data_IF_294947481268
#
_entry.id   IF_294947481268
#
_cell.length_a   1.000
_cell.length_b   1.000
_cell.length_c   1.000
_cell.angle_alpha   90.00
_cell.angle_beta   90.00
_cell.angle_gamma   90.00
#
_symmetry.space_group_name_H-M   'P 1'
#
loop_
_entity.id
_entity.type
_entity.pdbx_description
1 polymer ?
#
# COMPACT_ATOMS: atom_id res chain seq x y z
N UNK A 1 3.77 -50.08 20.85
CA UNK A 1 4.75 -50.06 20.24
C UNK A 1 5.10 -48.78 19.40
N UNK A 2 6.49 -48.72 20.27
CA UNK A 2 7.39 -47.75 20.26
C UNK A 2 7.56 -47.13 18.71
N UNK A 3 7.22 -46.05 18.82
CA UNK A 3 7.31 -45.05 17.24
C UNK A 3 8.85 -44.60 16.75
N UNK A 4 9.43 -45.79 15.94
CA UNK A 4 11.00 -45.49 15.20
C UNK A 4 11.14 -44.64 14.59
N UNK A 5 10.36 -43.46 14.21
CA UNK A 5 10.24 -42.44 13.35
C UNK A 5 10.52 -40.88 13.72
N UNK A 6 10.69 -41.08 14.86
CA UNK A 6 10.23 -39.68 15.84
C UNK A 6 11.67 -38.46 15.28
N UNK A 7 11.49 -38.44 14.21
CA UNK A 7 13.26 -37.33 14.03
C UNK A 7 13.16 -36.07 15.02
N UNK A 8 14.22 -36.43 15.69
CA UNK A 8 14.98 -35.51 16.86
C UNK A 8 15.05 -34.23 16.43
N UNK A 9 14.14 -33.48 17.08
CA UNK A 9 14.54 -32.03 17.20
C UNK A 9 13.81 -31.01 16.29
N UNK A 10 12.92 -31.71 15.50
CA UNK A 10 12.65 -30.65 14.64
C UNK A 10 11.04 -30.17 15.37
N UNK A 11 11.19 -28.52 15.77
CA UNK A 11 10.00 -28.19 16.44
C UNK A 11 8.99 -28.04 15.47
N UNK A 12 8.10 -28.93 15.56
CA UNK A 12 6.80 -28.40 14.45
C UNK A 12 5.94 -28.15 14.59
N UNK A 13 6.05 -27.48 16.06
CA UNK A 13 4.69 -26.21 16.46
C UNK A 13 6.02 -24.80 15.76
N UNK A 14 6.82 -24.49 15.59
CA UNK A 14 7.63 -23.89 14.71
C UNK A 14 6.60 -23.58 12.97
N UNK A 15 6.47 -24.34 12.51
CA UNK A 15 6.37 -24.54 11.19
C UNK A 15 4.78 -24.51 10.77
N UNK A 16 3.38 -24.47 11.45
CA UNK A 16 2.19 -24.72 11.27
C UNK A 16 1.84 -23.33 10.97
N UNK A 17 2.16 -22.12 11.99
CA UNK A 17 2.10 -20.87 12.22
C UNK A 17 2.23 -20.00 10.90
N UNK A 18 4.05 -20.36 10.61
CA UNK A 18 4.56 -19.76 9.46
C UNK A 18 3.85 -19.61 7.84
N UNK A 19 2.87 -21.22 7.99
CA UNK A 19 2.97 -21.49 6.37
C UNK A 19 1.52 -20.47 6.67
N UNK A 20 0.93 -19.68 7.37
CA UNK A 20 -0.36 -19.30 7.55
C UNK A 20 -0.33 -17.39 7.28
N UNK A 21 1.04 -17.29 7.40
CA UNK A 21 1.76 -15.81 6.94
C UNK A 21 2.15 -15.39 5.95
N UNK A 22 2.04 -14.81 5.09
CA UNK A 22 2.67 -13.79 3.87
C UNK A 22 3.01 -12.70 4.02
N UNK A 23 4.60 -12.68 4.01
CA UNK A 23 5.16 -11.18 3.42
C UNK A 23 4.44 -10.68 2.23
N UNK A 24 3.89 -9.09 2.46
CA UNK A 24 3.51 -8.42 1.26
C UNK A 24 4.72 -7.37 0.46
N UNK A 25 4.73 -7.85 -0.51
CA UNK A 25 5.70 -7.08 -1.34
C UNK A 25 5.64 -5.89 -1.75
N UNK A 26 6.18 -4.94 -2.24
CA UNK A 26 5.73 -3.95 -2.27
C UNK A 26 5.01 -4.15 -3.95
N UNK A 27 5.85 -4.32 -5.26
CA UNK A 27 5.26 -4.51 -6.42
C UNK A 27 4.18 -5.27 -6.91
N UNK A 28 3.64 -6.47 -5.95
CA UNK A 28 2.88 -7.37 -5.91
C UNK A 28 1.36 -6.65 -6.23
N UNK A 29 1.00 -7.34 -7.36
CA UNK A 29 -0.45 -7.02 -8.06
C UNK A 29 -1.59 -8.17 -7.54
N UNK A 30 -1.49 -9.60 -7.00
CA UNK A 30 -2.04 -10.01 -6.06
C UNK A 30 -1.80 -10.00 -4.59
N UNK A 31 -2.28 -10.64 -3.54
CA UNK A 31 -2.52 -10.58 -2.11
C UNK A 31 -2.89 -9.64 -1.86
N UNK A 32 -2.23 -9.76 -0.06
CA UNK A 32 -3.24 -8.73 1.03
C UNK A 32 -2.34 -8.07 1.78
N UNK A 33 -2.07 -7.05 2.40
CA UNK A 33 -1.45 -6.17 3.05
C UNK A 33 -1.45 -5.47 3.85
N UNK A 34 -2.94 -5.58 4.46
CA UNK A 34 -3.29 -5.18 6.01
C UNK A 34 -2.97 -3.42 6.00
N UNK A 35 -3.82 -2.57 7.18
CA UNK A 35 -4.42 -1.60 7.02
C UNK A 35 -2.72 -0.80 6.91
N UNK A 36 -1.74 -0.86 7.58
CA UNK A 36 -0.52 -0.22 8.06
C UNK A 36 0.67 -0.54 6.88
N UNK A 37 0.42 -1.32 5.93
CA UNK A 37 1.79 -1.35 5.06
C UNK A 37 0.88 -0.80 3.89
N UNK A 38 -0.46 -0.89 3.83
CA UNK A 38 -1.51 -0.08 2.72
C UNK A 38 -0.54 1.48 2.98
N UNK A 39 -1.15 1.83 4.13
CA UNK A 39 -0.73 3.24 4.52
C UNK A 39 0.59 3.34 3.73
N UNK A 40 1.50 3.26 4.55
CA UNK A 40 2.53 3.19 4.18
C UNK A 40 3.65 2.92 2.92
N UNK A 41 2.93 2.06 2.49
CA UNK A 41 3.00 1.77 0.74
C UNK A 41 2.23 3.14 -0.57
N UNK A 42 0.82 3.15 0.24
CA UNK A 42 0.21 4.56 -0.47
C UNK A 42 1.00 6.20 0.19
N UNK A 43 1.62 6.29 1.10
CA UNK A 43 2.15 7.62 1.35
C UNK A 43 4.11 7.46 0.94
N UNK A 44 4.10 6.59 0.96
CA UNK A 44 5.66 6.25 0.32
C UNK A 44 5.72 7.02 -1.23
N UNK A 45 4.54 5.94 -1.99
CA UNK A 45 4.32 6.13 -3.32
C UNK A 45 4.27 7.43 -3.80
N UNK A 46 3.03 8.07 -2.83
CA UNK A 46 2.82 9.67 -3.31
C UNK A 46 3.84 10.49 -2.94
N UNK A 47 4.85 10.27 -1.56
CA UNK A 47 6.12 11.78 -1.46
C UNK A 47 6.82 11.09 -2.60
N UNK A 48 7.16 10.29 -3.20
CA UNK A 48 8.37 9.44 -4.59
C UNK A 48 7.76 10.54 -5.16
N UNK A 49 6.87 10.10 -5.68
CA UNK A 49 6.38 10.84 -7.24
C UNK A 49 5.64 12.16 -6.98
N UNK A 50 5.43 12.84 -5.95
CA UNK A 50 5.31 14.45 -5.74
C UNK A 50 6.59 14.94 -5.49
N UNK A 51 7.52 14.48 -4.83
CA UNK A 51 9.02 14.87 -4.62
C UNK A 51 9.70 15.08 -6.08
N UNK A 52 9.50 13.50 -7.16
CA UNK A 52 10.25 13.77 -8.11
C UNK A 52 9.66 15.02 -9.15
N UNK A 53 8.16 15.19 -9.36
CA UNK A 53 7.87 15.84 -9.98
C UNK A 53 7.93 17.28 -9.97
N UNK A 54 8.21 17.67 -8.24
CA UNK A 54 7.96 18.67 -7.97
C UNK A 54 9.70 19.40 -8.25
N UNK A 55 10.30 18.82 -8.18
CA UNK A 55 11.71 18.97 -8.50
C UNK A 55 11.86 19.01 -10.16
N UNK A 56 11.39 18.20 -11.06
CA UNK A 56 11.18 18.37 -12.54
C UNK A 56 11.06 19.77 -12.83
N UNK A 57 9.46 20.01 -11.67
CA UNK A 57 8.91 21.43 -12.54
C UNK A 57 9.59 22.84 -11.99
N UNK A 58 10.50 22.49 -10.71
CA UNK A 58 11.17 23.81 -10.46
C UNK A 58 12.65 24.03 -11.18
N UNK A 59 13.13 22.66 -11.79
CA UNK A 59 13.66 22.43 -12.71
C UNK A 59 14.00 23.38 -14.02
N UNK A 60 12.58 22.66 -14.71
CA UNK A 60 12.04 23.47 -16.08
C UNK A 60 11.66 24.91 -15.77
N UNK A 61 10.56 25.22 -14.79
CA UNK A 61 10.67 26.88 -14.42
C UNK A 61 12.06 27.30 -14.46
N UNK A 62 13.01 27.16 -13.38
CA UNK A 62 14.26 27.99 -13.27
C UNK A 62 14.76 28.33 -14.95
N UNK A 63 14.81 26.78 -15.49
CA UNK A 63 15.85 27.30 -16.95
C UNK A 63 14.80 28.34 -18.31
N UNK A 64 13.90 28.47 -17.95
CA UNK A 64 12.98 29.55 -18.72
C UNK A 64 11.80 30.75 -18.02
N UNK A 65 12.21 31.77 -19.05
CA UNK A 65 11.89 33.16 -18.77
C UNK A 65 10.35 33.30 -18.97
N UNK A 66 9.23 31.99 -19.73
CA UNK A 66 8.08 32.27 -19.02
C UNK A 66 7.47 30.71 -18.69
N UNK A 67 6.51 30.50 -18.05
CA UNK A 67 6.11 29.09 -17.69
C UNK A 67 6.08 28.54 -18.25
N UNK A 68 6.98 26.82 -18.89
CA UNK A 68 6.45 25.91 -20.15
C UNK A 68 5.47 25.38 -20.15
N UNK A 69 4.92 24.96 -21.16
CA UNK A 69 3.63 24.47 -21.21
C UNK A 69 4.00 22.66 -20.51
N UNK A 70 4.62 22.12 -20.06
CA UNK A 70 5.24 21.08 -19.52
C UNK A 70 4.82 21.10 -17.78
N UNK A 71 5.11 22.46 -17.64
CA UNK A 71 4.93 22.85 -16.09
C UNK A 71 3.36 22.89 -15.63
N UNK A 72 2.48 23.53 -16.21
CA UNK A 72 1.36 23.57 -16.60
C UNK A 72 0.41 21.80 -16.96
N UNK A 73 1.02 21.49 -17.57
CA UNK A 73 0.75 19.80 -17.41
C UNK A 73 0.77 18.63 -16.65
N UNK A 74 2.12 19.30 -15.48
CA UNK A 74 2.06 18.26 -14.20
C UNK A 74 1.84 17.99 -13.40
N UNK A 75 0.36 18.85 -12.81
CA UNK A 75 -0.21 18.00 -12.05
C UNK A 75 -1.34 16.91 -12.80
N UNK A 76 -1.66 16.97 -13.89
CA UNK A 76 -2.60 15.54 -15.08
C UNK A 76 -1.46 14.95 -14.70
N UNK A 77 -0.27 15.12 -14.83
CA UNK A 77 0.53 13.82 -15.46
C UNK A 77 1.26 13.27 -13.59
N UNK A 78 1.11 13.65 -12.58
CA UNK A 78 1.46 13.26 -11.30
C UNK A 78 0.34 12.30 -10.89
N UNK A 79 -0.66 13.17 -11.74
CA UNK A 79 -2.34 12.96 -11.02
C UNK A 79 -2.32 10.90 -11.83
N UNK A 80 -1.98 11.07 -13.19
CA UNK A 80 -1.72 9.53 -13.91
C UNK A 80 -0.92 8.64 -13.11
N UNK A 81 0.32 9.54 -12.88
CA UNK A 81 1.61 8.62 -12.60
C UNK A 81 0.94 7.83 -11.11
N UNK A 82 0.62 8.41 -10.19
CA UNK A 82 -0.08 8.44 -9.11
C UNK A 82 -1.08 7.08 -8.64
N UNK A 83 -2.18 6.82 -9.79
CA UNK A 83 -3.56 6.34 -10.07
C UNK A 83 -2.98 4.92 -9.79
N UNK A 84 -1.87 4.50 -10.74
CA UNK A 84 -1.04 2.83 -10.74
C UNK A 84 -1.06 2.42 -9.53
N UNK A 85 -0.03 3.18 -8.46
CA UNK A 85 -0.16 2.74 -7.40
C UNK A 85 -1.04 2.24 -6.27
N UNK A 86 -1.96 3.81 -6.68
CA UNK A 86 -3.06 3.66 -5.91
C UNK A 86 -4.06 2.75 -5.84
N UNK A 87 -4.22 2.40 -7.09
CA UNK A 87 -5.19 1.19 -7.43
C UNK A 87 -4.72 -0.33 -6.97
N UNK A 88 -3.82 -0.09 -7.57
CA UNK A 88 -2.75 -1.63 -6.94
C UNK A 88 -2.98 -1.73 -5.31
N UNK A 89 -2.76 -0.43 -4.54
CA UNK A 89 -2.88 -0.99 -3.35
C UNK A 89 -4.08 -0.65 -2.65
N UNK A 90 -4.84 0.30 -2.96
CA UNK A 90 -6.51 -0.32 -2.58
C UNK A 90 -6.91 -1.55 -3.13
N UNK A 91 -6.93 -2.11 -4.06
CA UNK A 91 -7.00 -3.48 -4.55
C UNK A 91 -6.80 -4.48 -3.81
N UNK A 92 -5.31 -4.49 -3.02
CA UNK A 92 -4.97 -5.70 -2.09
C UNK A 92 -5.60 -5.03 -0.83
N UNK A 93 -5.83 -3.83 -0.64
CA UNK A 93 -6.44 -4.10 0.86
C UNK A 93 -8.35 -4.12 0.30
N UNK A 94 -8.77 -4.10 -0.17
CA UNK A 94 -10.03 -4.85 -0.24
C UNK A 94 -9.65 -6.05 -0.61
N UNK A 95 -9.59 -6.41 -1.21
CA UNK A 95 -8.53 -7.90 -1.13
C UNK A 95 -8.67 -9.07 0.35
N UNK A 96 -7.59 -7.71 1.47
CA UNK A 96 -7.69 -8.03 2.75
C UNK A 96 -8.66 -8.06 3.31
N UNK A 97 -10.08 -6.86 3.44
CA UNK A 97 -11.15 -7.15 4.00
C UNK A 97 -12.49 -8.10 3.03
N UNK A 98 -11.81 -9.39 2.13
CA UNK A 98 -13.01 -10.08 1.07
C UNK A 98 -13.74 -9.08 0.28
N UNK A 99 -13.71 -7.78 -0.53
CA UNK A 99 -14.01 -7.35 -0.71
C UNK A 99 -13.31 -7.01 -2.20
N UNK A 100 -14.68 -7.13 -3.34
CA UNK A 100 -13.99 -7.05 -4.72
C UNK A 100 -12.65 -5.83 -4.90
N UNK A 101 -11.81 -6.41 -5.67
CA UNK A 101 -10.86 -5.56 -5.71
C UNK A 101 -11.51 -4.37 -7.09
N UNK A 102 -12.53 -4.61 -7.87
CA UNK A 102 -12.74 -3.79 -8.86
C UNK A 102 -13.12 -2.03 -7.94
N UNK A 103 -13.82 -2.25 -7.00
CA UNK A 103 -13.77 -1.01 -5.98
C UNK A 103 -12.53 -0.55 -6.06
N UNK A 104 -11.72 -0.62 -6.32
CA UNK A 104 -10.55 0.25 -5.98
C UNK A 104 -10.60 1.44 -6.95
N UNK A 105 -11.07 1.29 -8.36
CA UNK A 105 -11.64 2.48 -9.29
C UNK A 105 -12.02 3.76 -8.44
N UNK A 106 -13.15 3.10 -7.24
CA UNK A 106 -13.49 4.72 -6.30
C UNK A 106 -12.35 5.24 -6.30
N UNK A 107 -11.05 4.93 -5.91
CA UNK A 107 -9.80 5.80 -5.31
C UNK A 107 -9.81 6.69 -6.72
N UNK A 108 -10.17 6.68 -7.83
CA UNK A 108 -9.92 7.50 -9.17
C UNK A 108 -10.79 8.87 -9.13
N UNK A 109 -11.86 9.31 -8.35
CA UNK A 109 -12.77 9.77 -8.12
C UNK A 109 -12.13 11.01 -6.96
N UNK A 110 -11.97 11.89 -7.35
CA UNK A 110 -11.09 13.62 -6.84
C UNK A 110 -12.40 12.80 -5.07
N UNK A 111 -13.86 13.45 -4.98
CA UNK A 111 -14.32 13.83 -3.87
C UNK A 111 -14.19 12.26 -3.34
N UNK A 112 -14.88 11.09 -4.39
CA UNK A 112 -15.44 9.78 -3.48
C UNK A 112 -13.60 9.60 -3.17
N UNK A 113 -12.96 9.34 -3.44
CA UNK A 113 -11.34 8.91 -2.61
C UNK A 113 -11.01 9.44 -1.69
N UNK A 114 -11.69 10.32 -0.69
CA UNK A 114 -11.35 11.40 0.49
C UNK A 114 -12.10 10.55 1.27
N UNK A 115 -13.29 9.78 1.25
CA UNK A 115 -14.36 9.08 1.84
C UNK A 115 -13.73 7.76 2.09
N UNK A 116 -13.67 7.02 0.71
CA UNK A 116 -13.32 6.05 0.74
C UNK A 116 -11.78 4.75 1.23
N UNK A 117 -10.29 6.24 0.72
CA UNK A 117 -9.52 6.37 1.48
C UNK A 117 -9.28 6.13 3.01
N UNK A 118 -10.49 6.86 3.52
CA UNK A 118 -10.46 6.42 5.36
C UNK A 118 -10.85 5.03 5.59
N UNK A 119 -11.80 4.74 4.46
CA UNK A 119 -12.89 3.31 4.38
C UNK A 119 -11.68 2.68 4.77
N UNK A 120 -10.83 2.58 3.42
CA UNK A 120 -9.63 1.61 3.50
C UNK A 120 -8.77 1.44 4.38
N UNK A 121 -8.11 2.97 5.29
CA UNK A 121 -7.23 2.90 6.19
C UNK A 121 -7.89 2.32 7.54
N UNK A 122 -9.04 2.56 7.74
CA UNK A 122 -9.58 2.49 9.67
C UNK A 122 -10.32 1.01 9.53
N UNK A 123 -11.26 0.57 7.96
CA UNK A 123 -11.81 -0.72 8.47
C UNK A 123 -11.10 -1.79 8.76
N UNK A 124 -11.71 -2.62 9.26
CA UNK A 124 -10.91 -4.43 9.83
C UNK A 124 -10.96 -5.04 8.40
N UNK A 125 -9.62 -5.73 8.40
CA UNK A 125 -9.51 -7.03 7.45
C UNK A 125 -10.07 -8.40 7.86
N UNK A 126 -10.23 -9.46 7.71
CA UNK A 126 -10.49 -10.57 7.61
C UNK A 126 -9.36 -11.21 8.68
N UNK A 127 -9.03 -11.89 9.39
CA UNK A 127 -8.53 -12.52 10.51
C UNK A 127 -8.85 -13.77 9.78
N UNK A 128 -7.12 -14.48 9.71
CA UNK A 128 -6.52 -15.75 9.38
C UNK A 128 -6.71 -15.83 8.01
N UNK A 129 -6.77 -16.69 6.99
CA UNK A 129 -7.05 -16.76 5.76
C UNK A 129 -8.17 -16.68 5.14
N UNK A 130 -7.97 -15.61 3.79
CA UNK A 130 -9.50 -15.66 2.81
C UNK A 130 -9.49 -16.29 1.60
N UNK A 131 -10.35 -15.55 0.58
CA UNK A 131 -10.46 -15.88 -0.55
C UNK A 131 -9.14 -15.57 -1.56
N UNK A 132 -8.42 -14.86 -1.35
CA UNK A 132 -7.41 -13.77 -1.42
C UNK A 132 -6.05 -14.44 -1.00
N UNK A 133 -5.94 -14.99 -0.18
CA UNK A 133 -4.62 -15.85 0.45
C UNK A 133 -4.96 -15.62 2.17
N UNK A 134 -3.14 -15.61 2.42
CA UNK A 134 -3.01 -15.97 3.95
C UNK A 134 -3.09 -14.69 4.64
N UNK A 135 -3.15 -14.54 5.93
CA UNK A 135 -3.34 -12.87 6.67
C UNK A 135 -1.84 -12.31 6.07
N UNK A 136 -1.77 -10.94 6.14
CA UNK A 136 -0.10 -10.39 6.12
C UNK A 136 0.34 -10.88 6.93
N UNK A 137 1.49 -10.73 7.36
CA UNK A 137 2.33 -10.97 8.68
C UNK A 137 2.61 -10.10 9.26
N UNK A 138 3.29 -10.03 10.74
CA UNK A 138 3.34 -8.81 11.48
C UNK A 138 3.93 -7.41 11.28
N UNK A 139 3.80 -6.48 11.23
CA UNK A 139 4.18 -5.15 10.62
C UNK A 139 5.64 -5.03 11.27
N UNK A 140 6.51 -5.11 10.67
CA UNK A 140 8.05 -4.21 11.32
C UNK A 140 7.77 -2.99 11.86
N UNK A 141 8.26 -2.49 12.56
CA UNK A 141 8.64 -0.99 13.28
C UNK A 141 8.79 0.36 12.37
N UNK A 142 9.09 -0.17 11.42
CA UNK A 142 9.40 0.93 10.43
C UNK A 142 8.32 1.06 9.32
N UNK A 143 7.15 -0.01 8.96
CA UNK A 143 6.05 0.30 8.46
C UNK A 143 4.97 1.02 9.44
N UNK A 144 5.11 0.62 10.96
CA UNK A 144 4.41 1.29 11.91
C UNK A 144 4.99 2.59 11.88
N UNK A 145 6.44 3.22 11.74
CA UNK A 145 6.41 4.08 11.66
C UNK A 145 6.24 4.90 10.56
N UNK A 146 6.26 4.73 9.27
CA UNK A 146 6.05 4.93 8.05
C UNK A 146 4.31 5.25 8.08
N UNK A 147 3.13 4.14 8.45
CA UNK A 147 2.22 4.47 8.87
C UNK A 147 1.36 5.54 8.98
N UNK A 148 2.26 5.97 10.17
CA UNK A 148 2.00 6.66 10.98
C UNK A 148 2.20 8.22 10.57
N UNK A 149 3.17 8.55 9.35
CA UNK A 149 3.50 9.62 8.19
C UNK A 149 2.04 10.07 8.00
N UNK A 150 1.45 9.60 7.50
CA UNK A 150 -0.04 9.70 6.81
C UNK A 150 -0.86 10.91 7.69
N UNK A 151 -0.69 10.91 8.91
CA UNK A 151 -1.74 11.94 9.68
C UNK A 151 -0.73 13.33 10.09
N UNK A 152 0.16 12.81 9.81
CA UNK A 152 0.86 14.31 10.20
C UNK A 152 1.51 14.47 8.75
N UNK A 153 1.26 14.06 7.60
CA UNK A 153 1.73 15.23 6.54
C UNK A 153 -0.33 15.90 5.63
N UNK A 154 -1.11 15.19 6.31
CA UNK A 154 -2.54 15.55 6.15
C UNK A 154 -2.90 17.25 7.11
N UNK A 155 -1.97 17.17 8.23
CA UNK A 155 -1.97 18.22 9.37
C UNK A 155 -0.87 19.37 8.76
N UNK A 156 0.10 18.68 8.14
CA UNK A 156 1.10 19.88 7.81
C UNK A 156 0.74 20.47 6.21
N UNK A 157 -0.23 20.41 5.55
CA UNK A 157 -0.42 20.76 4.15
C UNK A 157 -1.23 21.62 4.30
#
# INVERSE_FOLDING_TARGET
MENMYAATGANLEMSSQDQDQYDPQFFAWEGRIGRLRYLAYHTLALIVVYFVGGMLSAVLIGASSSVPSGVAAAPLLMFLVSAVPSITFAKRRLNDMGDSGWLSILSLIPLINIFFGLYLAFAPGIDGRNQYGPAPSKNSTLVVLCGLILPVVMFIG
#
